data_IF_142265916447
#
_entry.id   IF_142265916447
#
_cell.length_a   1.000
_cell.length_b   1.000
_cell.length_c   1.000
_cell.angle_alpha   90.00
_cell.angle_beta   90.00
_cell.angle_gamma   90.00
#
_symmetry.space_group_name_H-M   'P 1'
#
loop_
_entity.id
_entity.type
_entity.pdbx_description
1 polymer ?
#
# COMPACT_ATOMS: atom_id res chain seq x y z
N UNK A 1 15.20 33.04 -1.89
CA UNK A 1 16.19 32.62 -0.97
C UNK A 1 17.92 32.53 -1.84
N UNK A 2 19.00 33.04 -1.68
CA UNK A 2 20.06 32.41 -2.47
C UNK A 2 20.47 31.19 -1.24
N UNK A 3 20.46 30.08 -2.06
CA UNK A 3 21.24 28.97 -2.05
C UNK A 3 22.49 29.07 -0.89
N UNK A 4 22.88 28.84 0.20
CA UNK A 4 24.05 28.72 1.41
C UNK A 4 24.73 28.11 0.78
N UNK A 5 25.27 27.23 -0.20
CA UNK A 5 25.71 26.53 -0.36
C UNK A 5 25.97 25.99 -2.40
N UNK A 6 26.67 26.81 -2.68
CA UNK A 6 26.29 26.46 -4.37
C UNK A 6 26.50 25.09 -5.13
N UNK A 7 27.64 24.31 -3.98
CA UNK A 7 27.84 23.15 -4.24
C UNK A 7 27.16 21.70 -3.91
N UNK A 8 25.95 22.54 -3.12
CA UNK A 8 25.43 21.33 -2.56
C UNK A 8 24.04 20.09 -3.56
N UNK A 9 24.14 20.70 -4.79
CA UNK A 9 23.94 19.77 -5.97
C UNK A 9 25.04 19.64 -7.05
N UNK A 10 24.91 18.47 -7.35
CA UNK A 10 25.90 17.75 -8.58
C UNK A 10 24.68 16.57 -9.35
N UNK A 11 25.36 16.24 -10.47
CA UNK A 11 24.79 15.69 -11.53
C UNK A 11 26.25 14.77 -11.94
N UNK A 12 25.33 13.69 -11.27
CA UNK A 12 26.30 12.07 -12.12
C UNK A 12 26.01 11.80 -13.21
N UNK A 13 26.62 11.61 -14.74
CA UNK A 13 26.50 11.40 -16.04
C UNK A 13 25.79 10.12 -16.19
N UNK A 14 27.31 9.08 -15.52
CA UNK A 14 27.07 7.80 -15.23
C UNK A 14 26.46 6.85 -15.13
N UNK A 15 24.90 7.61 -14.35
CA UNK A 15 23.94 6.68 -13.77
C UNK A 15 22.88 7.61 -13.67
N UNK A 16 23.37 8.72 -14.38
CA UNK A 16 22.19 9.79 -14.92
C UNK A 16 21.78 10.30 -13.64
N UNK A 17 21.85 10.79 -12.22
CA UNK A 17 21.51 11.12 -11.11
C UNK A 17 22.01 12.22 -10.48
N UNK A 18 20.68 13.07 -10.10
CA UNK A 18 21.25 14.30 -9.37
C UNK A 18 21.08 14.13 -7.77
N UNK A 19 22.49 14.64 -7.37
CA UNK A 19 22.63 14.17 -5.79
C UNK A 19 22.22 15.47 -5.12
N UNK A 20 21.37 15.44 -3.94
CA UNK A 20 21.26 16.62 -3.40
C UNK A 20 22.07 16.50 -2.16
N UNK A 21 22.42 17.61 -1.56
CA UNK A 21 23.22 17.51 0.24
C UNK A 21 22.51 18.90 0.59
N UNK A 22 22.01 19.63 -0.07
CA UNK A 22 21.50 20.76 0.35
C UNK A 22 20.70 21.18 1.46
N UNK A 23 20.54 21.31 2.72
CA UNK A 23 19.94 21.56 3.88
C UNK A 23 18.22 21.48 3.59
N UNK A 24 18.14 22.33 2.58
CA UNK A 24 16.51 22.51 1.70
C UNK A 24 16.28 23.16 1.08
N UNK A 25 15.88 22.44 -0.50
CA UNK A 25 15.56 22.88 -1.50
C UNK A 25 14.07 22.50 -2.34
N UNK A 26 13.87 23.16 -3.71
CA UNK A 26 13.01 22.60 -4.56
C UNK A 26 13.65 22.71 -5.58
N UNK A 27 12.86 21.99 -6.48
CA UNK A 27 12.91 21.87 -7.69
C UNK A 27 13.78 23.00 -8.46
N UNK A 28 12.96 23.90 -8.38
CA UNK A 28 13.50 25.45 -9.19
C UNK A 28 15.03 25.83 -8.97
N UNK A 29 15.40 25.32 -7.75
CA UNK A 29 16.61 25.52 -7.15
C UNK A 29 17.87 24.33 -7.84
N UNK A 30 16.63 23.56 -8.08
CA UNK A 30 18.13 22.43 -8.92
C UNK A 30 18.18 22.32 -10.13
N UNK A 31 17.11 23.17 -10.95
CA UNK A 31 16.78 23.55 -12.34
C UNK A 31 18.37 24.48 -12.65
N UNK A 32 17.97 25.60 -11.57
CA UNK A 32 18.96 27.04 -11.31
C UNK A 32 20.36 26.46 -11.57
N UNK A 33 20.80 25.62 -10.90
CA UNK A 33 21.74 25.53 -10.83
C UNK A 33 22.41 24.28 -11.95
N UNK A 34 21.18 23.32 -12.66
CA UNK A 34 22.18 22.75 -13.45
C UNK A 34 22.42 23.18 -14.82
N UNK A 35 21.58 24.44 -14.64
CA UNK A 35 21.42 25.25 -16.07
C UNK A 35 22.87 25.90 -16.13
N UNK A 36 23.37 26.69 -15.08
CA UNK A 36 24.45 27.01 -14.89
C UNK A 36 25.95 26.02 -15.26
N UNK A 37 25.64 24.73 -15.28
CA UNK A 37 26.93 23.66 -15.14
C UNK A 37 27.25 23.08 -16.67
N UNK A 38 25.92 22.65 -17.14
CA UNK A 38 25.94 22.18 -18.30
C UNK A 38 24.43 21.80 -19.23
N UNK A 39 23.80 22.62 -18.89
CA UNK A 39 22.79 23.10 -20.26
C UNK A 39 21.56 21.85 -20.94
N UNK A 40 21.62 20.72 -20.07
CA UNK A 40 21.20 19.79 -20.99
C UNK A 40 19.59 19.43 -19.95
N UNK A 41 18.85 18.63 -21.16
CA UNK A 41 17.32 18.64 -20.75
C UNK A 41 17.38 17.61 -19.55
N UNK A 42 18.30 17.30 -18.73
CA UNK A 42 17.86 16.62 -17.31
C UNK A 42 16.92 16.85 -16.37
N UNK A 43 16.29 18.18 -16.06
CA UNK A 43 15.35 18.44 -15.49
C UNK A 43 15.07 19.50 -16.06
N UNK A 44 13.47 19.67 -16.67
CA UNK A 44 12.97 21.11 -17.32
C UNK A 44 11.44 21.54 -17.15
N UNK A 45 11.59 22.95 -16.85
CA UNK A 45 10.12 23.42 -16.10
C UNK A 45 9.58 24.02 -17.40
N UNK A 46 8.19 23.82 -17.54
CA UNK A 46 7.42 24.14 -19.14
C UNK A 46 6.47 24.75 -18.31
N UNK A 47 5.91 25.89 -18.60
CA UNK A 47 5.46 26.96 -18.54
C UNK A 47 3.91 27.22 -17.72
N UNK A 48 3.21 25.79 -17.56
CA UNK A 48 2.45 25.48 -17.21
C UNK A 48 2.86 25.16 -15.76
N UNK A 49 3.57 25.33 -15.43
CA UNK A 49 4.28 24.42 -14.28
C UNK A 49 4.46 23.05 -14.07
N UNK A 50 4.54 22.27 -14.96
CA UNK A 50 4.81 20.66 -15.13
C UNK A 50 5.89 20.88 -15.70
N UNK A 51 6.72 19.50 -14.44
CA UNK A 51 8.09 19.37 -14.58
C UNK A 51 8.32 18.35 -15.59
N UNK A 52 9.31 18.37 -16.01
CA UNK A 52 10.01 16.90 -16.58
C UNK A 52 11.57 16.44 -16.08
N UNK A 53 11.90 15.39 -15.50
CA UNK A 53 12.87 15.02 -14.87
C UNK A 53 13.49 13.32 -15.74
N UNK A 54 14.31 13.86 -16.30
CA UNK A 54 15.16 12.71 -17.04
C UNK A 54 16.39 12.27 -16.43
N UNK A 55 16.16 11.87 -15.28
CA UNK A 55 17.16 11.34 -13.87
C UNK A 55 16.53 11.06 -12.70
N UNK A 56 17.48 10.34 -11.75
CA UNK A 56 17.37 9.78 -10.71
C UNK A 56 17.70 11.09 -10.32
N UNK A 57 17.09 10.83 -8.66
CA UNK A 57 17.17 11.94 -7.33
C UNK A 57 17.85 11.08 -6.01
N UNK A 58 18.81 11.49 -5.87
CA UNK A 58 19.05 11.02 -4.58
C UNK A 58 19.28 12.03 -3.55
N UNK A 59 18.26 12.23 -2.40
CA UNK A 59 18.31 13.14 -1.08
C UNK A 59 19.12 12.59 -0.37
N UNK A 60 20.66 13.12 -0.19
CA UNK A 60 20.94 12.67 0.90
C UNK A 60 20.47 13.08 2.70
N UNK A 61 21.50 12.38 3.46
CA UNK A 61 21.24 12.27 4.99
C UNK A 61 21.53 13.56 5.12
N UNK A 62 20.68 14.19 6.13
CA UNK A 62 20.42 16.06 6.60
C UNK A 62 20.14 16.74 5.45
N UNK A 63 19.68 16.14 4.07
CA UNK A 63 19.28 17.03 3.08
C UNK A 63 17.47 16.73 3.55
N UNK A 64 17.19 18.01 2.61
CA UNK A 64 15.84 17.99 2.21
C UNK A 64 15.57 18.49 1.42
N UNK A 65 14.40 17.79 0.14
CA UNK A 65 13.62 18.39 -0.77
C UNK A 65 11.86 18.72 -0.59
N UNK A 66 11.82 19.69 -0.92
CA UNK A 66 10.22 20.02 -1.04
C UNK A 66 9.82 20.04 -2.38
N UNK A 67 8.78 19.03 -3.07
CA UNK A 67 8.04 19.12 -4.40
C UNK A 67 6.59 19.52 -3.76
N UNK A 68 6.29 21.15 -3.78
CA UNK A 68 4.96 21.39 -3.61
C UNK A 68 4.29 22.42 -4.55
N UNK A 69 2.91 22.84 -4.44
CA UNK A 69 2.22 23.64 -5.27
C UNK A 69 2.44 25.36 -5.65
N UNK A 70 3.92 25.85 -4.92
CA UNK A 70 4.25 27.32 -5.24
C UNK A 70 5.17 26.85 -6.69
N UNK A 71 5.86 26.04 -6.99
CA UNK A 71 6.61 25.70 -8.17
C UNK A 71 6.30 24.84 -9.14
N UNK A 72 5.33 23.73 -8.74
CA UNK A 72 5.26 22.24 -9.25
C UNK A 72 3.72 22.24 -9.32
N UNK A 73 3.09 21.89 -10.57
CA UNK A 73 2.03 21.27 -10.34
C UNK A 73 1.85 19.84 -10.93
N UNK A 74 2.69 19.47 -11.47
CA UNK A 74 3.04 18.10 -11.88
C UNK A 74 4.39 17.76 -12.31
N UNK A 75 5.29 16.77 -11.67
CA UNK A 75 6.44 16.13 -11.94
C UNK A 75 6.21 14.89 -12.77
N UNK A 76 6.83 14.81 -13.77
CA UNK A 76 6.79 13.85 -15.00
C UNK A 76 8.04 13.69 -15.14
N UNK A 77 8.48 12.24 -13.91
CA UNK A 77 9.54 11.19 -14.56
C UNK A 77 9.70 10.41 -15.27
N UNK A 78 10.55 10.84 -16.68
CA UNK A 78 10.80 9.98 -17.95
C UNK A 78 10.72 8.14 -17.59
N UNK A 79 10.72 7.82 -17.50
CA UNK A 79 10.43 6.65 -18.18
C UNK A 79 10.42 5.99 -19.76
N UNK A 80 11.25 5.79 -20.43
CA UNK A 80 11.29 4.74 -21.80
C UNK A 80 11.00 3.85 -22.25
N UNK A 81 10.92 2.95 -20.75
CA UNK A 81 11.24 1.27 -21.11
C UNK A 81 12.80 0.66 -20.88
N UNK A 82 14.06 1.08 -20.72
CA UNK A 82 15.01 0.75 -20.80
C UNK A 82 15.37 0.73 -19.30
N UNK A 83 14.78 2.36 -18.50
CA UNK A 83 15.63 2.85 -16.73
C UNK A 83 14.62 3.34 -16.42
N UNK A 84 14.35 2.73 -14.87
CA UNK A 84 14.07 3.36 -13.69
C UNK A 84 14.30 4.60 -13.56
N UNK A 85 14.42 5.71 -13.36
CA UNK A 85 14.70 6.56 -12.43
C UNK A 85 13.86 6.51 -11.34
N UNK A 86 15.18 6.74 -10.34
CA UNK A 86 14.02 6.73 -8.65
C UNK A 86 13.97 7.83 -7.76
N UNK A 87 13.28 8.26 -6.83
CA UNK A 87 13.75 9.38 -6.20
C UNK A 87 14.23 8.29 -4.58
N UNK A 88 15.57 8.61 -4.31
CA UNK A 88 16.17 7.62 -3.34
C UNK A 88 16.55 8.32 -2.61
N UNK A 89 15.27 8.50 -0.86
CA UNK A 89 15.38 9.41 -0.01
C UNK A 89 16.40 8.85 1.36
N UNK A 90 17.19 9.32 1.67
CA UNK A 90 18.02 9.11 2.64
C UNK A 90 18.35 9.97 3.63
N UNK A 91 17.66 11.51 3.58
CA UNK A 91 17.27 12.58 3.68
C UNK A 91 15.84 12.74 4.26
N UNK A 92 15.27 13.71 3.74
CA UNK A 92 13.41 14.35 3.93
C UNK A 92 13.14 14.18 2.92
N UNK A 93 11.93 13.95 2.38
CA UNK A 93 11.34 14.41 1.14
C UNK A 93 9.62 14.85 1.72
N UNK A 94 9.55 16.26 1.23
CA UNK A 94 8.06 16.87 1.28
C UNK A 94 7.11 16.54 -0.34
N UNK A 95 6.13 16.02 -0.37
CA UNK A 95 5.30 15.91 -1.94
C UNK A 95 4.12 16.51 -1.64
N UNK A 96 3.88 17.81 -2.23
CA UNK A 96 2.68 18.56 -1.32
C UNK A 96 1.62 19.30 -2.53
N UNK A 97 0.58 19.28 -2.63
CA UNK A 97 -0.28 19.32 -3.36
C UNK A 97 0.30 19.37 -4.90
N UNK A 98 0.82 18.12 -5.22
CA UNK A 98 1.62 18.01 -6.59
C UNK A 98 0.87 16.91 -7.32
N UNK A 99 0.73 16.65 -8.87
CA UNK A 99 0.95 15.43 -9.34
C UNK A 99 1.90 14.93 -9.44
N UNK A 100 2.61 13.82 -9.23
CA UNK A 100 3.86 12.98 -9.47
C UNK A 100 3.38 11.61 -10.41
N UNK A 101 4.32 11.41 -11.62
CA UNK A 101 3.93 10.49 -12.46
C UNK A 101 4.87 9.92 -13.11
N UNK A 102 5.43 8.40 -13.81
CA UNK A 102 5.89 8.15 -14.68
C UNK A 102 5.83 9.11 -16.10
N UNK A 103 6.31 9.35 -17.34
CA UNK A 103 6.13 10.06 -18.53
C UNK A 103 6.71 8.90 -19.53
N UNK A 104 6.10 8.64 -20.41
CA UNK A 104 6.79 7.50 -21.83
C UNK A 104 6.60 9.12 -23.26
N UNK A 105 7.93 9.84 -23.60
CA UNK A 105 7.98 10.73 -24.18
C UNK A 105 7.39 10.44 -25.69
N UNK A 106 8.07 9.03 -25.71
CA UNK A 106 7.49 8.62 -27.12
C UNK A 106 6.17 8.57 -27.62
N UNK A 107 5.47 7.98 -26.71
CA UNK A 107 3.85 7.77 -26.76
C UNK A 107 3.23 9.41 -26.21
N UNK A 108 3.97 10.11 -25.28
CA UNK A 108 3.55 11.41 -25.23
C UNK A 108 2.09 11.02 -23.73
N UNK A 109 2.51 10.32 -23.05
CA UNK A 109 1.64 9.37 -22.05
C UNK A 109 2.36 8.64 -20.97
N UNK A 110 1.35 8.58 -20.12
CA UNK A 110 2.01 7.83 -18.68
C UNK A 110 2.47 6.70 -19.17
N UNK A 111 3.91 5.72 -18.54
CA UNK A 111 4.44 5.06 -18.73
C UNK A 111 3.21 3.70 -17.67
N UNK A 112 2.74 2.53 -19.00
CA UNK A 112 2.33 1.96 -18.17
C UNK A 112 3.36 0.41 -17.99
N UNK A 113 3.26 -0.32 -17.49
CA UNK A 113 3.58 -1.85 -17.18
C UNK A 113 2.96 -3.17 -17.73
N UNK A 114 2.09 -2.79 -18.90
CA UNK A 114 1.79 -3.58 -19.87
C UNK A 114 2.77 -4.55 -19.76
N UNK A 115 2.89 -5.42 -18.64
CA UNK A 115 3.49 -6.50 -18.10
C UNK A 115 2.57 -7.64 -19.02
N UNK A 116 2.84 -8.66 -19.88
CA UNK A 116 2.22 -9.93 -20.13
C UNK A 116 1.80 -10.25 -18.74
N UNK A 117 0.84 -10.71 -17.80
CA UNK A 117 0.47 -11.79 -17.19
C UNK A 117 0.44 -13.12 -17.26
N UNK A 118 1.61 -14.41 -17.29
CA UNK A 118 1.86 -15.24 -17.65
C UNK A 118 1.30 -16.05 -16.33
N UNK A 119 0.30 -16.99 -17.07
CA UNK A 119 0.41 -18.48 -15.65
C UNK A 119 1.70 -18.99 -15.32
N UNK A 120 2.24 -18.38 -14.55
CA UNK A 120 3.58 -19.96 -13.93
C UNK A 120 2.91 -21.18 -13.46
N UNK A 121 2.69 -22.15 -14.81
CA UNK A 121 1.98 -23.29 -14.23
C UNK A 121 2.44 -24.15 -12.51
N UNK A 122 3.88 -23.88 -12.66
CA UNK A 122 4.61 -24.87 -11.98
C UNK A 122 4.15 -24.39 -10.10
N UNK A 123 4.37 -22.80 -10.04
CA UNK A 123 3.51 -21.87 -8.88
C UNK A 123 1.82 -22.08 -8.60
N UNK A 124 1.51 -21.87 -9.38
CA UNK A 124 -0.17 -21.77 -9.83
C UNK A 124 -0.15 -20.73 -9.69
N UNK A 125 0.52 -19.73 -9.73
CA UNK A 125 -0.29 -17.83 -9.81
C UNK A 125 0.40 -17.47 -11.18
N UNK A 126 -0.20 -16.18 -11.73
CA UNK A 126 0.52 -15.19 -12.20
C UNK A 126 1.91 -14.57 -12.36
N UNK A 127 2.77 -14.62 -13.43
CA UNK A 127 3.57 -14.17 -12.74
C UNK A 127 3.60 -12.83 -14.32
N UNK A 128 4.38 -11.73 -13.47
CA UNK A 128 4.35 -10.66 -14.89
C UNK A 128 5.45 -10.73 -15.68
N UNK A 129 5.92 -11.34 -16.77
CA UNK A 129 7.24 -11.10 -17.65
C UNK A 129 7.61 -9.48 -17.56
N UNK A 130 8.81 -9.67 -17.43
CA UNK A 130 9.56 -8.62 -17.07
C UNK A 130 8.46 -6.68 -17.65
N UNK A 131 8.16 -6.22 -16.08
CA UNK A 131 7.35 -5.16 -15.95
C UNK A 131 8.86 -4.08 -16.67
N UNK A 132 7.96 -3.31 -17.75
CA UNK A 132 8.35 -1.90 -18.02
C UNK A 132 8.69 -1.26 -16.83
N UNK A 133 9.90 -0.86 -16.62
CA UNK A 133 10.56 -0.34 -15.74
C UNK A 133 10.30 1.11 -15.62
N UNK A 134 9.54 1.08 -14.56
CA UNK A 134 8.89 2.64 -14.30
C UNK A 134 9.54 3.19 -12.94
N UNK A 135 9.48 4.46 -12.62
CA UNK A 135 9.93 5.23 -12.01
C UNK A 135 9.43 5.42 -10.02
N UNK A 136 9.97 5.02 -9.60
CA UNK A 136 9.43 5.00 -8.28
C UNK A 136 10.24 5.63 -6.66
N UNK A 137 9.69 5.62 -5.45
CA UNK A 137 10.08 6.75 -4.51
C UNK A 137 10.64 5.33 -3.66
N UNK A 138 12.01 5.85 -3.21
CA UNK A 138 12.23 4.71 -1.91
C UNK A 138 12.81 5.29 -1.36
N UNK A 139 12.38 4.87 0.42
CA UNK A 139 13.08 5.09 1.22
C UNK A 139 13.80 4.06 1.77
N UNK A 140 15.17 5.00 1.98
CA UNK A 140 16.31 3.89 2.35
C UNK A 140 16.00 3.65 3.71
N UNK A 141 16.62 1.99 4.02
CA UNK A 141 16.74 1.85 5.58
C UNK A 141 17.36 2.81 6.44
N UNK A 142 18.23 3.33 5.95
CA UNK A 142 19.21 4.25 7.00
C UNK A 142 18.84 5.66 6.57
N UNK A 143 17.34 6.45 5.82
CA UNK A 143 17.18 7.40 5.93
C UNK A 143 16.50 7.54 7.65
N UNK A 144 17.35 9.30 7.43
CA UNK A 144 17.44 10.25 8.44
C UNK A 144 16.68 10.90 8.82
N UNK A 145 15.52 11.21 7.79
CA UNK A 145 14.33 12.20 7.86
C UNK A 145 13.01 11.69 7.32
N UNK A 146 11.78 12.21 7.63
CA UNK A 146 10.81 11.89 7.00
C UNK A 146 10.29 11.74 5.74
N UNK A 147 9.24 10.71 4.80
CA UNK A 147 8.91 11.20 4.05
C UNK A 147 7.35 11.43 4.00
N UNK A 148 7.05 12.81 3.62
CA UNK A 148 5.52 13.36 3.88
C UNK A 148 5.01 13.43 2.92
N UNK A 149 3.76 12.55 2.05
CA UNK A 149 3.14 12.93 0.95
C UNK A 149 1.79 12.75 1.10
N UNK A 150 1.37 14.78 1.10
CA UNK A 150 -0.09 14.87 1.09
C UNK A 150 -0.64 15.81 0.19
N UNK A 151 -2.13 15.64 0.12
CA UNK A 151 -2.71 16.38 -0.54
C UNK A 151 -2.23 16.39 -2.48
N UNK A 152 -1.78 14.83 -2.70
CA UNK A 152 -1.38 14.66 -4.31
C UNK A 152 -1.68 13.48 -5.03
N UNK A 153 -1.65 13.54 -6.15
CA UNK A 153 -1.82 12.39 -7.03
C UNK A 153 -0.50 11.77 -7.36
N UNK A 154 -0.74 10.63 -7.41
CA UNK A 154 0.90 9.81 -7.25
C UNK A 154 0.33 9.03 -8.37
N UNK A 155 0.73 8.62 -9.32
CA UNK A 155 0.19 7.19 -10.13
C UNK A 155 1.85 7.12 -10.93
N UNK A 156 0.90 5.70 -11.87
CA UNK A 156 2.03 4.93 -12.65
C UNK A 156 3.68 4.88 -12.38
N UNK A 157 3.78 4.58 -11.21
CA UNK A 157 5.11 4.57 -10.56
C UNK A 157 5.14 2.96 -10.30
N UNK A 158 6.45 2.73 -10.18
CA UNK A 158 6.77 1.34 -9.93
C UNK A 158 6.44 0.24 -10.73
N UNK A 159 7.16 -1.13 -10.94
CA UNK A 159 7.22 -1.84 -11.83
C UNK A 159 7.43 -3.62 -11.01
N UNK A 160 6.94 -4.90 -11.23
CA UNK A 160 7.16 -5.82 -10.83
C UNK A 160 9.23 -6.41 -11.26
N UNK A 161 9.99 -6.74 -10.30
CA UNK A 161 11.24 -6.31 -10.47
C UNK A 161 11.71 -7.84 -10.00
N UNK A 162 10.64 -8.96 -9.55
CA UNK A 162 11.02 -10.13 -9.29
C UNK A 162 10.88 -9.79 -7.30
N UNK A 163 11.80 -11.10 -6.87
CA UNK A 163 11.17 -11.05 -5.14
C UNK A 163 12.45 -9.48 -4.93
N UNK A 164 12.02 -8.95 -4.22
CA UNK A 164 12.72 -7.65 -3.04
C UNK A 164 12.21 -6.54 -3.36
N UNK A 165 10.55 -6.01 -3.43
CA UNK A 165 10.11 -4.87 -3.10
C UNK A 165 10.47 -3.78 -3.23
N UNK A 166 12.00 -3.48 -3.57
CA UNK A 166 12.27 -1.67 -3.65
C UNK A 166 11.97 -1.12 -4.51
N UNK A 167 11.31 -1.32 -5.53
CA UNK A 167 10.99 -0.84 -7.22
C UNK A 167 9.35 -0.67 -7.23
N UNK A 168 8.43 -0.97 -6.25
CA UNK A 168 7.07 -1.33 -6.27
C UNK A 168 5.99 -0.12 -6.60
N UNK A 169 6.63 1.07 -6.63
CA UNK A 169 5.90 1.96 -6.24
C UNK A 169 6.32 3.20 -4.78
N UNK A 170 5.83 2.99 -4.16
CA UNK A 170 5.67 4.04 -2.80
C UNK A 170 6.33 2.98 -2.10
N UNK A 171 7.82 2.72 -1.69
CA UNK A 171 8.32 2.33 -1.02
C UNK A 171 9.45 2.81 0.60
N UNK A 172 9.00 2.67 1.54
CA UNK A 172 9.55 2.71 2.88
C UNK A 172 10.23 1.80 3.24
N UNK A 173 11.30 1.71 3.42
CA UNK A 173 12.64 0.73 3.97
C UNK A 173 13.20 1.61 5.60
N UNK A 174 13.05 2.97 5.42
CA UNK A 174 13.03 3.65 6.73
C UNK A 174 12.36 5.17 6.58
N UNK A 175 12.40 5.91 7.03
CA UNK A 175 11.48 7.04 7.73
C UNK A 175 10.64 7.14 8.15
N UNK A 176 10.96 6.43 9.47
CA UNK A 176 10.17 6.82 10.30
C UNK A 176 8.96 7.46 11.17
N UNK A 177 7.98 7.67 11.26
CA UNK A 177 6.93 9.13 11.58
C UNK A 177 6.64 9.57 10.13
N UNK A 178 6.64 8.95 9.27
CA UNK A 178 6.21 9.32 7.67
C UNK A 178 4.55 9.50 7.68
N UNK A 179 4.06 10.33 6.90
CA UNK A 179 2.64 10.44 6.72
C UNK A 179 2.29 10.45 5.35
N UNK A 180 1.60 9.64 4.68
CA UNK A 180 0.64 9.35 3.57
C UNK A 180 -0.71 10.23 4.10
N UNK A 181 -1.13 11.47 3.43
CA UNK A 181 -2.39 12.03 3.98
C UNK A 181 -3.10 12.40 2.74
N UNK A 182 -4.51 12.22 2.30
CA UNK A 182 -5.43 13.34 1.55
C UNK A 182 -4.65 12.73 0.04
N UNK A 183 -4.21 11.38 -0.40
CA UNK A 183 -3.62 11.61 -1.96
C UNK A 183 -4.65 10.84 -2.54
N UNK A 184 -4.49 11.12 -3.73
CA UNK A 184 -5.20 9.51 -4.69
C UNK A 184 -3.46 9.25 -5.26
N UNK A 185 -4.00 7.88 -5.08
CA UNK A 185 -2.71 6.99 -4.93
C UNK A 185 -2.98 5.39 -5.95
N UNK A 186 -2.62 5.57 -7.23
CA UNK A 186 -3.30 4.65 -8.33
C UNK A 186 -2.18 4.06 -9.77
N UNK A 187 -2.84 3.08 -9.83
CA UNK A 187 -2.05 2.39 -11.36
C UNK A 187 -0.31 2.26 -10.63
N UNK A 188 -0.18 2.53 -9.55
CA UNK A 188 1.34 2.16 -9.01
C UNK A 188 1.13 0.38 -8.95
N UNK A 189 2.12 -0.56 -9.38
CA UNK A 189 2.45 -2.23 -9.24
C UNK A 189 2.41 -2.19 -7.51
N UNK A 190 2.69 -1.66 -6.38
CA UNK A 190 2.02 -1.33 -5.46
C UNK A 190 1.88 -0.33 -4.89
N UNK A 191 0.60 0.10 -4.58
CA UNK A 191 0.22 1.84 -3.61
C UNK A 191 1.16 1.92 -2.33
N UNK A 192 1.75 1.21 -1.95
CA UNK A 192 2.33 1.32 -0.61
C UNK A 192 3.28 0.12 0.16
N UNK A 193 4.22 -0.24 -0.25
CA UNK A 193 5.42 -0.92 0.72
C UNK A 193 6.06 -0.56 1.66
N UNK A 194 6.25 -1.37 3.02
CA UNK A 194 7.01 -0.99 4.14
C UNK A 194 7.48 -2.11 4.84
N UNK A 195 9.43 -2.14 4.97
CA UNK A 195 9.65 -2.92 5.72
C UNK A 195 10.47 -2.37 6.25
N UNK A 196 10.31 -3.20 8.12
CA UNK A 196 10.99 -2.18 9.61
C UNK A 196 10.34 -1.04 9.83
N UNK A 197 9.52 -0.33 9.08
CA UNK A 197 9.19 1.24 9.84
C UNK A 197 8.15 0.93 10.59
N UNK A 198 8.63 2.41 11.46
CA UNK A 198 7.55 2.51 12.54
C UNK A 198 6.78 3.86 12.54
N UNK A 199 5.64 3.81 13.54
CA UNK A 199 4.95 5.57 13.70
C UNK A 199 4.59 5.99 12.75
N UNK A 200 4.55 5.00 11.10
CA UNK A 200 3.91 5.97 10.15
C UNK A 200 2.40 6.26 9.86
N UNK A 201 1.55 7.43 9.57
CA UNK A 201 0.56 7.20 9.95
C UNK A 201 -0.11 7.59 8.11
N UNK A 202 -1.01 6.56 7.90
CA UNK A 202 -1.60 6.58 6.48
C UNK A 202 -3.00 6.98 6.48
N UNK A 203 -3.45 7.90 6.27
CA UNK A 203 -4.86 8.33 6.22
C UNK A 203 -5.63 9.24 4.99
N UNK A 204 -6.46 8.89 4.91
CA UNK A 204 -7.45 9.63 4.00
C UNK A 204 -6.93 9.82 2.41
N UNK A 205 -6.37 8.28 2.27
CA UNK A 205 -6.41 8.05 1.23
C UNK A 205 -7.01 7.83 0.11
N UNK A 206 -7.07 7.78 -1.05
CA UNK A 206 -7.74 7.29 -1.86
C UNK A 206 -6.93 6.52 -2.93
N UNK A 207 -7.12 5.10 -2.56
CA UNK A 207 -5.95 3.91 -3.63
C UNK A 207 -6.66 2.99 -3.95
N UNK A 208 -6.37 2.95 -5.19
CA UNK A 208 -7.21 2.09 -6.75
C UNK A 208 -6.58 1.79 -7.69
N UNK A 209 -6.94 0.66 -8.13
CA UNK A 209 -6.40 0.22 -9.59
C UNK A 209 -4.56 -0.17 -9.49
N UNK A 210 -4.33 -0.57 -8.70
CA UNK A 210 -2.84 -0.71 -8.38
C UNK A 210 -2.46 -2.10 -8.49
N UNK A 211 -1.64 -2.69 -9.47
CA UNK A 211 -1.30 -3.61 -9.96
C UNK A 211 -1.34 -4.93 -9.36
N UNK A 212 -0.89 -4.44 -8.19
CA UNK A 212 -1.17 -6.06 -6.86
C UNK A 212 -1.40 -5.62 -5.92
N UNK A 213 -0.92 -4.95 -4.73
CA UNK A 213 -1.38 -4.36 -3.34
C UNK A 213 -1.70 -2.74 -3.17
N UNK A 214 -2.77 -2.85 -2.26
CA UNK A 214 -3.41 -1.59 -2.00
C UNK A 214 -1.98 -0.80 -1.19
N UNK A 215 -2.33 -1.31 0.18
CA UNK A 215 -1.24 -1.02 1.20
C UNK A 215 0.00 -2.86 1.77
N UNK A 216 0.58 -2.77 1.91
CA UNK A 216 1.21 -3.65 2.08
C UNK A 216 2.54 -3.27 3.13
N UNK A 217 2.06 -2.98 4.20
CA UNK A 217 2.88 -2.86 5.89
C UNK A 217 3.68 -4.52 5.93
N UNK A 218 5.06 -4.41 5.71
CA UNK A 218 5.72 -5.96 5.68
C UNK A 218 7.21 -5.89 6.17
N UNK A 219 7.29 -6.97 6.64
CA UNK A 219 8.57 -7.66 7.50
C UNK A 219 8.61 -6.37 8.81
N UNK A 220 8.15 -6.84 9.40
CA UNK A 220 8.65 -6.09 11.37
C UNK A 220 7.95 -4.52 11.23
N UNK A 221 7.36 -3.99 10.80
CA UNK A 221 6.74 -2.89 10.22
C UNK A 221 5.96 -2.70 11.70
N UNK A 222 6.04 -1.08 12.33
CA UNK A 222 5.51 -1.44 13.61
C UNK A 222 4.40 -0.15 13.58
N UNK A 223 3.57 -0.09 14.83
CA UNK A 223 3.04 1.31 15.69
C UNK A 223 2.42 1.86 14.44
N UNK A 224 1.91 1.65 13.27
CA UNK A 224 1.25 1.84 11.98
C UNK A 224 -0.09 2.27 12.25
N UNK A 225 -0.62 3.53 12.01
CA UNK A 225 -1.81 3.70 11.98
C UNK A 225 -2.21 3.76 10.72
N UNK A 226 -3.07 3.38 9.88
CA UNK A 226 -3.96 3.06 8.86
C UNK A 226 -5.62 3.45 9.26
N UNK A 227 -5.68 4.57 8.51
CA UNK A 227 -7.51 4.87 8.95
C UNK A 227 -7.49 6.00 7.70
N UNK A 228 -9.25 5.67 7.84
CA UNK A 228 -10.09 6.36 6.63
C UNK A 228 -9.86 6.39 5.63
N UNK A 229 -8.77 5.40 4.87
CA UNK A 229 -9.04 5.40 3.62
C UNK A 229 -9.94 5.05 2.72
N UNK A 230 -10.16 4.56 1.38
CA UNK A 230 -11.13 3.97 0.77
C UNK A 230 -9.76 3.00 -0.50
N UNK A 231 -10.00 1.82 -0.57
CA UNK A 231 -9.04 1.48 -1.00
C UNK A 231 -9.52 0.58 -1.81
N UNK A 232 -9.54 0.14 -3.25
CA UNK A 232 -10.13 -0.82 -4.07
C UNK A 232 -9.74 -1.16 -5.70
N UNK A 233 -10.66 -2.14 -6.10
CA UNK A 233 -9.94 -2.08 -7.83
C UNK A 233 -8.78 -2.55 -7.95
N UNK A 234 -7.80 -2.81 -6.78
CA UNK A 234 -6.36 -3.63 -7.05
C UNK A 234 -6.36 -5.13 -6.90
N UNK A 235 -4.96 -5.20 -7.60
CA UNK A 235 -4.75 -6.75 -8.29
C UNK A 235 -4.84 -7.54 -7.90
N UNK A 236 -4.79 -7.59 -6.01
CA UNK A 236 -4.82 -8.45 -5.03
C UNK A 236 -5.49 -7.88 -4.15
N UNK A 237 -4.83 -7.80 -2.62
CA UNK A 237 -5.40 -7.44 -1.60
C UNK A 237 -5.42 -6.01 -1.17
N UNK A 238 -6.60 -5.32 -0.58
CA UNK A 238 -6.46 -3.87 -0.19
C UNK A 238 -5.63 -3.73 0.68
N UNK A 239 -5.57 -4.25 1.73
CA UNK A 239 -4.76 -4.00 3.11
C UNK A 239 -4.14 -5.71 3.31
N UNK A 240 -2.59 -5.59 3.33
CA UNK A 240 -2.32 -6.79 3.72
C UNK A 240 -1.14 -6.18 4.50
N UNK A 241 -0.93 -6.44 6.16
CA UNK A 241 0.24 -6.58 7.09
C UNK A 241 1.14 -8.18 7.24
N UNK A 242 2.02 -7.67 6.96
CA UNK A 242 2.87 -9.04 6.67
C UNK A 242 4.45 -9.23 7.06
N UNK A 243 4.60 -10.79 7.73
CA UNK A 243 5.89 -10.92 8.44
C UNK A 243 6.37 -9.98 9.58
N UNK A 244 5.79 -10.59 10.59
CA UNK A 244 6.44 -10.22 11.52
C UNK A 244 5.63 -8.53 11.83
N UNK A 245 4.64 -7.93 11.66
CA UNK A 245 4.21 -6.90 11.65
C UNK A 245 3.61 -6.57 13.29
N UNK A 246 3.40 -5.36 13.82
CA UNK A 246 2.91 -5.63 15.27
C UNK A 246 2.39 -4.23 15.82
N UNK A 247 1.42 -3.79 16.73
CA UNK A 247 0.81 -2.60 16.89
C UNK A 247 0.85 -1.60 15.85
N UNK A 248 0.02 -2.80 14.58
CA UNK A 248 -0.55 -2.04 13.85
C UNK A 248 -2.33 -1.40 13.92
N UNK A 249 -2.61 -0.03 13.77
CA UNK A 249 -4.25 0.04 13.96
C UNK A 249 -4.77 0.51 12.26
N UNK A 250 -5.53 -0.43 12.39
CA UNK A 250 -6.48 -0.20 11.25
C UNK A 250 -8.07 -0.03 11.39
N UNK A 251 -7.90 1.19 10.86
CA UNK A 251 -9.72 1.47 11.59
C UNK A 251 -9.95 2.83 10.61
N UNK A 252 -11.49 2.35 10.51
CA UNK A 252 -12.45 3.16 9.65
C UNK A 252 -11.92 3.01 7.93
N UNK A 253 -11.75 2.58 7.84
CA UNK A 253 -11.50 2.28 6.19
C UNK A 253 -12.42 1.11 5.36
N UNK A 254 -12.54 1.44 4.29
CA UNK A 254 -13.29 1.35 2.99
C UNK A 254 -12.78 0.37 2.18
N UNK A 255 -12.62 -1.23 2.24
CA UNK A 255 -11.96 -1.94 0.91
C UNK A 255 -13.08 -2.05 0.36
N UNK A 256 -12.78 -2.63 -1.06
CA UNK A 256 -13.60 -2.91 -1.78
C UNK A 256 -13.24 -3.44 -3.52
N UNK A 257 -13.79 -4.68 -3.89
CA UNK A 257 -13.24 -5.09 -5.27
C UNK A 257 -11.97 -5.13 -5.31
N UNK A 258 -11.26 -5.30 -4.58
CA UNK A 258 -9.69 -6.32 -4.29
C UNK A 258 -9.68 -7.66 -5.13
N UNK A 259 -8.99 -8.17 -5.76
CA UNK A 259 -9.31 -9.24 -6.50
C UNK A 259 -9.24 -10.27 -5.37
N UNK A 260 -8.49 -10.07 -4.72
CA UNK A 260 -8.82 -11.61 -3.20
C UNK A 260 -9.49 -10.87 -2.08
N UNK A 261 -8.61 -10.17 -1.23
CA UNK A 261 -8.68 -10.30 0.27
C UNK A 261 -9.00 -8.55 0.54
N UNK A 262 -9.84 -7.94 1.51
CA UNK A 262 -10.24 -6.80 1.90
C UNK A 262 -8.95 -6.49 3.03
N UNK A 263 -8.77 -6.89 3.42
CA UNK A 263 -7.88 -7.48 4.81
C UNK A 263 -7.85 -8.08 5.63
N UNK A 264 -5.87 -8.25 5.77
CA UNK A 264 -5.21 -9.43 5.96
C UNK A 264 -3.84 -9.11 6.83
N UNK A 265 -4.72 -10.11 7.98
CA UNK A 265 -3.23 -10.46 9.09
C UNK A 265 -2.74 -11.51 8.23
N UNK A 266 -1.66 -11.49 7.98
CA UNK A 266 0.03 -12.57 7.90
C UNK A 266 1.05 -12.47 8.25
N UNK A 267 1.26 -14.19 8.37
CA UNK A 267 2.60 -14.56 9.19
C UNK A 267 3.25 -13.92 9.48
N UNK A 268 2.43 -14.44 11.07
CA UNK A 268 3.19 -13.09 12.38
C UNK A 268 2.66 -11.86 12.68
N UNK A 269 1.73 -11.10 12.42
CA UNK A 269 1.39 -10.15 12.52
C UNK A 269 0.53 -10.08 13.96
N UNK A 270 1.05 -9.04 15.10
CA UNK A 270 0.40 -10.02 16.14
C UNK A 270 0.45 -7.93 16.97
N UNK A 271 -0.66 -8.69 17.84
CA UNK A 271 -0.87 -7.20 18.85
C UNK A 271 -1.78 -5.74 17.85
N UNK A 272 -2.46 -6.30 17.29
CA UNK A 272 -2.81 -5.19 15.92
C UNK A 272 -4.54 -5.39 15.94
N UNK A 273 -5.24 -3.67 15.84
CA UNK A 273 -6.48 -3.97 15.43
C UNK A 273 -6.87 -4.17 13.89
N UNK A 274 -8.33 -4.37 13.57
CA UNK A 274 -8.83 -3.97 12.76
C UNK A 274 -10.14 -3.17 12.96
N UNK A 275 -10.62 -2.37 13.04
CA UNK A 275 -11.77 -1.64 14.12
C UNK A 275 -12.60 -0.74 12.87
N UNK A 276 -13.76 -0.80 13.06
CA UNK A 276 -14.86 0.39 12.70
C UNK A 276 -14.74 0.35 10.72
N UNK A 277 -14.56 -0.78 10.07
CA UNK A 277 -14.05 -0.69 8.96
C UNK A 277 -15.16 -1.67 8.18
N UNK A 278 -15.25 -0.94 6.74
CA UNK A 278 -16.29 -1.59 6.11
C UNK A 278 -15.28 -2.56 4.90
N UNK A 279 -15.94 -3.22 4.67
CA UNK A 279 -15.10 -4.39 3.20
C UNK A 279 -16.72 -5.26 2.87
N UNK A 280 -16.05 -5.12 1.36
CA UNK A 280 -17.49 -5.57 0.61
C UNK A 280 -16.62 -6.26 -0.95
N UNK A 281 -17.63 -7.21 -1.31
CA UNK A 281 -17.42 -7.73 -2.75
C UNK A 281 -15.78 -7.65 -2.86
N UNK A 282 -15.58 -8.58 -1.70
CA UNK A 282 -14.11 -9.52 -1.81
C UNK A 282 -14.35 -11.23 -2.01
N UNK A 283 -13.33 -11.64 -2.66
CA UNK A 283 -12.63 -13.10 -2.31
C UNK A 283 -12.97 -13.23 -0.74
N UNK A 284 -11.98 -12.63 0.20
CA UNK A 284 -12.25 -12.73 1.37
C UNK A 284 -12.44 -11.79 1.99
N UNK A 285 -13.45 -11.08 3.03
CA UNK A 285 -13.41 -10.20 3.66
C UNK A 285 -12.19 -9.73 4.74
N UNK A 286 -12.39 -9.92 5.83
CA UNK A 286 -10.96 -10.04 6.48
C UNK A 286 -10.55 -11.52 6.99
N UNK A 287 -9.09 -11.47 6.49
CA UNK A 287 -8.18 -12.82 6.61
C UNK A 287 -7.52 -12.75 7.65
N UNK A 288 -6.89 -14.20 8.43
CA UNK A 288 -5.97 -14.31 9.26
C UNK A 288 -5.19 -15.37 8.99
N UNK A 289 -4.09 -15.64 9.01
CA UNK A 289 -3.16 -16.74 8.41
C UNK A 289 -1.72 -16.30 9.31
N UNK A 290 -1.41 -17.36 10.29
CA UNK A 290 -0.13 -17.50 10.80
C UNK A 290 -0.21 -16.27 11.70
N UNK A 291 -1.29 -15.65 12.59
CA UNK A 291 -1.49 -13.73 13.23
C UNK A 291 -2.00 -14.74 14.73
N UNK A 292 -1.62 -13.70 15.87
CA UNK A 292 -2.09 -13.99 16.82
C UNK A 292 -2.28 -12.87 17.64
N UNK A 293 -2.81 -12.85 18.95
CA UNK A 293 -2.82 -11.88 19.94
C UNK A 293 -3.69 -10.77 19.30
N UNK A 294 -4.27 -10.59 17.83
CA UNK A 294 -4.98 -9.05 17.29
C UNK A 294 -6.53 -9.45 18.15
N UNK A 295 -6.76 -7.80 17.33
CA UNK A 295 -8.76 -7.74 17.86
C UNK A 295 -9.15 -7.24 16.82
N UNK A 296 -9.82 -7.97 16.15
CA UNK A 296 -10.76 -7.58 15.14
C UNK A 296 -12.66 -7.29 15.47
N UNK A 297 -13.31 -6.11 15.91
CA UNK A 297 -14.26 -5.51 16.30
C UNK A 297 -14.98 -4.39 15.32
N UNK A 298 -16.27 -4.50 15.77
CA UNK A 298 -17.09 -3.20 14.99
C UNK A 298 -16.79 -3.23 13.21
N UNK A 299 -16.43 -4.25 12.93
CA UNK A 299 -16.54 -4.16 11.62
C UNK A 299 -17.52 -4.25 10.56
N UNK A 300 -17.65 -4.07 9.54
CA UNK A 300 -19.21 -4.46 8.56
C UNK A 300 -18.45 -4.92 7.79
N UNK A 301 -18.74 -6.45 7.52
CA UNK A 301 -18.56 -7.29 6.21
C UNK A 301 -19.49 -7.73 5.59
N UNK A 302 -20.02 -7.16 3.92
CA UNK A 302 -20.65 -8.12 3.23
C UNK A 302 -20.94 -8.19 2.28
N UNK A 303 -21.44 -9.09 1.14
CA UNK A 303 -21.14 -9.41 0.05
C UNK A 303 -20.03 -10.26 -0.55
N UNK A 304 -18.52 -10.63 0.35
CA UNK A 304 -18.10 -11.47 0.42
C UNK A 304 -18.57 -12.91 0.30
N UNK A 305 -17.38 -13.54 0.01
CA UNK A 305 -17.45 -14.83 -0.48
C UNK A 305 -17.48 -15.65 0.79
N UNK A 306 -16.26 -15.07 1.56
CA UNK A 306 -16.27 -15.48 3.17
C UNK A 306 -15.56 -14.30 4.00
N UNK A 307 -16.87 -14.06 4.94
CA UNK A 307 -16.50 -12.76 5.30
C UNK A 307 -15.38 -12.42 6.98
N UNK A 308 -15.16 -13.51 7.47
CA UNK A 308 -14.33 -13.41 8.55
C UNK A 308 -13.83 -15.01 8.68
N UNK A 309 -12.07 -14.75 8.18
CA UNK A 309 -11.73 -16.39 7.72
C UNK A 309 -10.58 -16.55 8.47
N UNK A 310 -10.16 -17.35 9.46
CA UNK A 310 -8.94 -18.07 10.30
C UNK A 310 -8.22 -19.21 9.37
N UNK A 311 -7.20 -19.14 9.20
CA UNK A 311 -6.54 -20.35 9.07
C UNK A 311 -5.25 -20.40 9.89
N UNK A 312 -4.47 -21.40 9.34
CA UNK A 312 -3.20 -21.93 9.62
C UNK A 312 -2.47 -21.38 10.74
N UNK A 313 -2.61 -22.18 11.59
CA UNK A 313 -2.22 -21.92 13.44
C UNK A 313 -2.34 -20.64 13.78
N UNK A 314 -3.40 -19.92 13.46
CA UNK A 314 -3.74 -18.05 13.53
C UNK A 314 -4.64 -18.55 15.26
N UNK A 315 -3.76 -17.94 16.49
CA UNK A 315 -4.44 -17.83 17.73
C UNK A 315 -4.61 -16.71 18.25
N UNK A 316 -5.00 -16.97 19.81
CA UNK A 316 -5.64 -15.94 20.80
C UNK A 316 -5.77 -14.68 20.03
N UNK A 317 -6.82 -14.65 19.08
CA UNK A 317 -7.43 -13.50 18.40
C UNK A 317 -9.08 -13.21 19.16
N UNK A 318 -8.92 -11.96 19.10
CA UNK A 318 -10.74 -11.65 19.73
C UNK A 318 -11.20 -11.26 18.35
N UNK A 319 -12.34 -12.01 18.28
CA UNK A 319 -12.70 -11.19 17.10
C UNK A 319 -14.66 -11.01 17.69
N UNK A 320 -14.97 -9.88 18.03
CA UNK A 320 -16.59 -9.64 18.18
C UNK A 320 -17.35 -8.58 17.87
N UNK A 321 -18.10 -8.62 18.11
CA UNK A 321 -19.08 -7.06 17.80
C UNK A 321 -19.22 -6.74 16.31
N UNK A 322 -18.52 -7.48 15.36
CA UNK A 322 -18.39 -7.21 13.69
C UNK A 322 -20.04 -7.47 12.99
N UNK A 323 -20.52 -7.28 12.27
CA UNK A 323 -21.80 -7.26 11.96
C UNK A 323 -21.15 -7.87 9.81
N UNK A 324 -21.72 -9.13 9.55
CA UNK A 324 -21.92 -9.63 8.75
C UNK A 324 -23.21 -9.74 7.71
N UNK A 325 -22.98 -9.35 6.99
CA UNK A 325 -23.70 -9.29 6.08
C UNK A 325 -23.86 -10.12 4.55
N UNK A 326 -24.93 -11.12 4.30
CA UNK A 326 -25.18 -11.65 2.84
C UNK A 326 -23.52 -12.74 2.13
N UNK A 327 -22.97 -13.27 3.45
CA UNK A 327 -21.71 -14.13 3.15
C UNK A 327 -21.88 -14.98 2.10
N UNK A 328 -21.40 -15.23 0.60
CA UNK A 328 -21.67 -16.29 -0.07
C UNK A 328 -21.43 -17.33 0.15
N UNK A 329 -20.34 -17.70 0.62
CA UNK A 329 -19.89 -19.10 1.31
C UNK A 329 -19.92 -19.45 2.56
N UNK A 330 -19.08 -18.52 3.45
CA UNK A 330 -19.08 -18.32 5.15
C UNK A 330 -19.16 -17.44 5.53
N UNK A 331 -19.93 -16.67 7.12
CA UNK A 331 -19.68 -15.86 7.76
C UNK A 331 -18.37 -15.74 8.56
N UNK A 332 -18.50 -16.79 9.35
CA UNK A 332 -17.31 -16.81 10.10
C UNK A 332 -16.69 -18.19 9.75
N UNK A 333 -15.48 -18.29 9.18
CA UNK A 333 -14.65 -19.72 9.31
C UNK A 333 -13.16 -19.61 9.69
N UNK A 334 -13.32 -20.99 10.65
CA UNK A 334 -12.19 -21.16 11.22
C UNK A 334 -11.47 -22.63 10.98
N UNK A 335 -9.88 -23.30 10.27
CA UNK A 335 -9.75 -24.35 9.74
C UNK A 335 -7.94 -24.13 10.14
N UNK A 336 -7.76 -25.81 9.82
CA UNK A 336 -6.33 -25.40 9.86
C UNK A 336 -5.45 -25.12 10.97
N UNK A 337 -5.52 -25.93 11.92
CA UNK A 337 -5.09 -25.36 13.25
C UNK A 337 -5.47 -23.98 13.74
N UNK A 338 -6.17 -23.13 13.73
CA UNK A 338 -6.40 -21.48 14.06
C UNK A 338 -7.47 -22.11 15.40
N UNK A 339 -6.35 -21.86 16.67
CA UNK A 339 -7.07 -22.19 17.94
C UNK A 339 -7.13 -21.18 18.77
N UNK A 340 -8.01 -21.39 19.77
CA UNK A 340 -7.74 -20.51 20.97
C UNK A 340 -8.16 -19.47 20.52
N UNK A 341 -8.99 -19.10 19.78
CA UNK A 341 -9.69 -17.70 19.70
C UNK A 341 -10.93 -17.00 20.34
N UNK A 342 -11.38 -16.58 20.49
CA UNK A 342 -12.81 -16.03 20.95
C UNK A 342 -13.59 -15.24 20.03
N UNK A 343 -14.46 -16.10 19.89
CA UNK A 343 -15.35 -14.75 19.00
C UNK A 343 -16.71 -14.28 19.46
N UNK A 344 -17.37 -13.78 19.65
CA UNK A 344 -18.43 -13.03 20.85
C UNK A 344 -19.39 -12.05 20.26
N UNK A 345 -20.22 -12.15 20.26
CA UNK A 345 -21.53 -10.63 20.09
C UNK A 345 -21.40 -10.29 18.40
N UNK A 346 -20.77 -11.46 17.94
CA UNK A 346 -21.02 -10.86 16.39
C UNK A 346 -21.98 -11.21 15.56
N UNK A 347 -22.96 -10.53 14.86
CA UNK A 347 -24.11 -10.71 14.00
C UNK A 347 -24.01 -11.00 12.58
N UNK A 348 -24.44 -12.21 12.26
CA UNK A 348 -24.38 -12.86 10.90
C UNK A 348 -25.82 -13.26 10.60
N UNK A 349 -25.90 -11.77 9.24
CA UNK A 349 -27.25 -11.99 8.80
C UNK A 349 -27.40 -12.41 7.35
N UNK A 350 -27.92 -13.35 6.79
CA UNK A 350 -28.20 -14.38 5.82
C UNK A 350 -29.73 -13.77 5.19
N UNK A 351 -29.58 -12.62 4.10
CA UNK A 351 -30.87 -12.54 3.55
C UNK A 351 -30.87 -13.09 2.36
N UNK A 352 -30.27 -14.09 1.51
CA UNK A 352 -30.28 -14.65 0.37
C UNK A 352 -29.44 -16.05 0.39
N UNK A 353 -30.19 -17.02 1.55
CA UNK A 353 -29.89 -18.22 1.56
C UNK A 353 -29.56 -18.79 0.19
N UNK A 354 -28.19 -19.25 -0.36
CA UNK A 354 -27.84 -20.17 -1.24
C UNK A 354 -27.36 -21.68 -0.46
N UNK A 355 -27.83 -22.83 -1.16
CA UNK A 355 -27.33 -24.10 -0.65
C UNK A 355 -26.19 -23.86 0.30
N UNK A 356 -25.07 -23.07 -0.39
CA UNK A 356 -23.52 -22.93 0.27
C UNK A 356 -23.63 -21.81 1.32
N UNK A 357 -24.25 -21.13 1.87
CA UNK A 357 -24.05 -20.38 2.59
C UNK A 357 -24.33 -21.25 4.15
N UNK A 358 -23.58 -20.62 4.61
CA UNK A 358 -23.32 -21.13 6.01
C UNK A 358 -22.69 -19.92 7.08
N UNK A 359 -23.38 -19.61 8.40
CA UNK A 359 -22.94 -18.69 9.27
C UNK A 359 -21.05 -19.14 9.89
N UNK A 360 -21.16 -20.13 10.55
CA UNK A 360 -19.84 -20.20 11.24
C UNK A 360 -19.79 -21.84 11.10
N UNK A 361 -18.35 -22.13 10.40
CA UNK A 361 -17.79 -23.15 10.37
C UNK A 361 -16.37 -23.24 11.09
N UNK A 362 -16.64 -24.53 11.45
CA UNK A 362 -14.98 -24.78 12.07
C UNK A 362 -14.55 -25.80 11.86
N UNK A 363 -13.26 -25.84 11.51
CA UNK A 363 -12.72 -27.55 11.44
C UNK A 363 -12.10 -28.00 12.58
N UNK A 364 -12.55 -28.80 13.21
CA UNK A 364 -13.08 -29.22 14.93
C UNK A 364 -11.42 -29.90 14.88
N UNK A 365 -11.40 -30.83 14.37
CA UNK A 365 -10.43 -31.88 14.36
C UNK A 365 -9.22 -30.75 14.06
N UNK A 366 -8.49 -29.77 14.07
CA UNK A 366 -7.53 -29.33 14.19
C UNK A 366 -7.69 -28.15 14.50
N UNK A 367 -8.81 -27.37 14.37
CA UNK A 367 -8.76 -26.00 14.79
C UNK A 367 -10.05 -26.12 16.32
N UNK A 368 -9.36 -26.50 17.76
CA UNK A 368 -9.10 -26.46 18.93
C UNK A 368 -9.49 -25.33 20.05
N UNK A 369 -10.09 -25.41 20.89
CA UNK A 369 -10.63 -24.55 22.03
C UNK A 369 -10.61 -23.17 21.31
N UNK A 370 -11.54 -22.79 20.29
CA UNK A 370 -11.98 -21.61 19.83
C UNK A 370 -13.56 -21.46 20.60
N UNK A 371 -13.21 -20.31 21.36
CA UNK A 371 -14.95 -19.90 22.38
C UNK A 371 -15.47 -19.13 21.16
N UNK A 372 -16.55 -19.47 20.99
CA UNK A 372 -17.98 -19.09 20.39
C UNK A 372 -19.41 -18.54 21.57
N UNK A 373 -19.48 -17.42 21.74
CA UNK A 373 -20.61 -16.79 22.77
C UNK A 373 -21.19 -15.36 21.99
N UNK A 374 -22.32 -15.46 22.42
CA UNK A 374 -23.51 -14.84 21.75
C UNK A 374 -23.22 -13.95 20.65
N UNK A 375 -22.91 -14.99 19.72
CA UNK A 375 -22.74 -14.55 18.57
C UNK A 375 -24.23 -15.04 18.02
N UNK A 376 -24.49 -14.22 17.27
CA UNK A 376 -26.16 -13.86 16.80
C UNK A 376 -26.54 -14.29 14.93
N UNK A 377 -27.44 -15.48 14.94
CA UNK A 377 -27.33 -15.69 13.10
C UNK A 377 -28.87 -14.92 12.80
N UNK A 378 -28.92 -14.17 12.20
CA UNK A 378 -30.43 -13.59 11.30
C UNK A 378 -30.56 -14.25 10.06
N UNK A 379 -31.33 -14.89 10.13
CA UNK A 379 -31.70 -16.30 8.40
C UNK A 379 -32.99 -15.09 8.02
N UNK A 380 -33.10 -14.85 6.60
CA UNK A 380 -34.50 -14.20 6.74
C UNK A 380 -35.13 -15.24 5.55
N UNK A 381 -35.68 -16.54 6.38
CA UNK A 381 -36.13 -17.06 5.72
C UNK A 381 -37.09 -17.22 4.64
N UNK A 382 -36.47 -17.51 2.81
CA UNK A 382 -36.73 -16.88 1.93
C UNK A 382 -39.45 -17.60 2.10
N UNK A 383 -39.99 -16.60 2.16
CA UNK A 383 -41.62 -17.13 2.49
C UNK A 383 -41.38 -18.23 1.52
N UNK A 384 -42.05 -19.30 1.03
CA UNK A 384 -42.68 -20.35 0.77
C UNK A 384 -43.91 -19.29 -0.38
#
# INVERSE_FOLDING_TARGET
MSISDPNCISYDPSIRSIRITCKSIHLSDIEHQLKIEDGDDILDKKEDGTWLLNAGLIIEKGSALTIDSKDTKWLKIIADGKIAYPIEVLGSLKIDSVKVTSWNPQTNDYATSEGNRVLNEKLGRYEVEEGFPRPYIRIEEDATGTTNITNSEIAYLGYEAGLGGGVTGLTYLGGDNSVLRNNNIHDLYFAFYSKGVGGMVIENNHIHNNGHYGLDPHTGTHDMLIRNNTIHDNGSTGIICSLNCNRITIENNTAYNNNDVGIMFSRNMTNSIARNNIVYNETQGIFMSKSHNNEIYNNTVYDTKNAIYLKNMSSNNLIHDNVIKNPKSFGIQVKTGASANTFYSNTIIIIIPSKESKAIIVENETSKDNIFKDNKVIGISSGQ
#
